data_IF_498451874937
#
_entry.id   IF_498451874937
#
_cell.length_a   1.000
_cell.length_b   1.000
_cell.length_c   1.000
_cell.angle_alpha   90.00
_cell.angle_beta   90.00
_cell.angle_gamma   90.00
#
_symmetry.space_group_name_H-M   'P 1'
#
loop_
_entity.id
_entity.type
_entity.pdbx_description
1 polymer ?
#
# COMPACT_ATOMS: atom_id res chain seq x y z
N UNK A 1 -13.11 11.91 -4.75
CA UNK A 1 -13.39 11.19 -3.76
C UNK A 1 -13.31 10.05 -4.28
N UNK A 2 -12.72 9.19 -2.88
CA UNK A 2 -12.22 7.40 -3.66
C UNK A 2 -12.64 7.04 -2.04
N UNK A 3 -13.58 5.54 -2.65
CA UNK A 3 -13.98 4.53 -1.52
C UNK A 3 -13.27 4.10 -0.44
N UNK A 4 -11.96 3.58 -1.31
CA UNK A 4 -10.84 3.40 -0.38
C UNK A 4 -10.37 4.56 1.09
N UNK A 5 -10.62 5.55 0.58
CA UNK A 5 -10.41 6.46 1.59
C UNK A 5 -11.71 7.23 2.43
N UNK A 6 -13.15 6.44 1.96
CA UNK A 6 -14.15 6.87 2.95
C UNK A 6 -14.96 7.76 2.45
N UNK A 7 -15.19 7.87 1.13
CA UNK A 7 -15.61 8.49 0.09
C UNK A 7 -14.56 10.23 0.03
N UNK A 8 -13.89 10.18 0.87
CA UNK A 8 -12.87 11.36 0.61
C UNK A 8 -11.63 11.32 -0.51
N UNK A 9 -11.07 12.56 -0.22
CA UNK A 9 -9.90 12.84 -1.34
C UNK A 9 -8.92 11.69 -1.20
N UNK A 10 -8.00 11.57 -2.19
CA UNK A 10 -6.90 10.68 -1.71
C UNK A 10 -5.70 12.15 -1.19
N UNK A 11 -5.05 11.87 -0.08
CA UNK A 11 -4.05 12.63 0.36
C UNK A 11 -2.86 13.02 -0.60
N UNK A 12 -2.54 14.11 -0.81
CA UNK A 12 -1.44 14.29 -1.76
C UNK A 12 -0.01 13.71 -1.71
N UNK A 13 0.19 13.36 -0.57
CA UNK A 13 1.10 12.65 -0.27
C UNK A 13 1.16 11.18 -1.08
N UNK A 14 -0.31 10.64 -0.77
CA UNK A 14 -0.50 9.30 -1.53
C UNK A 14 -0.04 9.30 -3.64
N UNK A 15 -0.89 10.67 -3.54
CA UNK A 15 -0.80 10.20 -4.92
C UNK A 15 0.35 10.81 -5.55
N UNK A 16 1.48 11.56 -4.84
CA UNK A 16 2.64 11.95 -5.01
C UNK A 16 3.49 10.70 -5.19
N UNK A 17 3.04 9.33 -3.96
CA UNK A 17 3.67 8.00 -4.48
C UNK A 17 3.14 7.37 -5.16
N UNK A 18 1.65 7.53 -5.85
CA UNK A 18 1.44 6.66 -6.91
C UNK A 18 2.31 6.40 -8.24
N UNK A 19 2.55 7.67 -8.61
CA UNK A 19 3.67 7.82 -9.93
C UNK A 19 5.03 6.95 -9.38
N UNK A 20 5.69 7.09 -7.98
CA UNK A 20 6.47 6.25 -7.67
C UNK A 20 6.39 4.80 -7.99
N UNK A 21 5.10 4.10 -7.37
CA UNK A 21 4.68 3.04 -7.82
C UNK A 21 4.75 2.21 -9.09
N UNK A 22 4.07 3.31 -10.08
CA UNK A 22 3.98 3.33 -11.16
C UNK A 22 5.84 2.51 -11.92
N UNK A 23 6.57 3.31 -11.43
CA UNK A 23 7.64 3.06 -11.84
C UNK A 23 8.65 1.70 -11.66
N UNK A 24 7.82 1.25 -10.74
CA UNK A 24 8.33 -0.25 -10.87
C UNK A 24 7.72 -1.00 -11.62
N UNK A 25 8.36 -2.35 -11.53
CA UNK A 25 7.67 -3.42 -12.24
C UNK A 25 6.17 -3.87 -11.78
N UNK A 26 5.65 -4.09 -12.24
CA UNK A 26 4.07 -4.81 -11.76
C UNK A 26 4.43 -6.41 -11.37
N UNK A 27 5.34 -6.92 -11.54
CA UNK A 27 6.39 -7.95 -10.73
C UNK A 27 6.84 -7.90 -9.26
N UNK A 28 7.53 -7.02 -9.30
CA UNK A 28 8.31 -6.45 -8.06
C UNK A 28 7.02 -5.50 -6.63
N UNK A 29 6.24 -4.79 -7.48
CA UNK A 29 4.81 -3.97 -6.69
C UNK A 29 4.41 -5.40 -5.95
N UNK A 30 3.70 -6.08 -6.87
CA UNK A 30 3.10 -7.72 -6.25
C UNK A 30 4.32 -8.12 -4.63
N UNK A 31 5.26 -7.73 -4.88
CA UNK A 31 6.34 -9.09 -4.36
C UNK A 31 6.10 -7.69 -2.87
N UNK A 32 6.56 -6.57 -3.27
CA UNK A 32 6.58 -6.01 -2.02
C UNK A 32 5.07 -5.67 -1.38
N UNK A 33 3.92 -5.58 -2.06
CA UNK A 33 2.96 -5.91 -1.43
C UNK A 33 2.58 -6.82 -0.77
N UNK A 34 2.30 -7.61 -0.98
CA UNK A 34 2.76 -9.39 -0.25
C UNK A 34 4.21 -9.26 0.96
N UNK A 35 4.82 -8.55 1.35
CA UNK A 35 5.69 -7.75 2.58
C UNK A 35 4.96 -6.96 3.29
N UNK A 36 4.18 -6.14 2.78
CA UNK A 36 3.30 -5.16 3.49
C UNK A 36 1.99 -5.86 3.70
N UNK A 37 1.67 -6.54 3.65
CA UNK A 37 0.89 -7.49 3.69
C UNK A 37 0.84 -8.17 5.02
N UNK A 38 1.75 -8.70 5.23
CA UNK A 38 2.54 -9.49 6.05
C UNK A 38 2.69 -8.39 7.12
N UNK A 39 3.16 -7.37 7.05
CA UNK A 39 3.31 -6.52 7.92
C UNK A 39 1.99 -6.29 8.77
N UNK A 40 1.21 -5.53 7.73
CA UNK A 40 -0.01 -5.25 8.70
C UNK A 40 -1.07 -6.32 9.06
N UNK A 41 -0.75 -7.95 8.82
CA UNK A 41 -1.08 -9.29 9.94
C UNK A 41 -0.57 -9.36 10.94
N UNK A 42 0.87 -8.70 11.21
CA UNK A 42 1.78 -8.71 12.18
C UNK A 42 2.95 -9.40 12.43
N UNK A 43 3.02 -10.07 10.71
CA UNK A 43 4.66 -10.62 10.70
C UNK A 43 5.47 -9.99 10.57
N UNK A 44 5.90 -8.74 10.05
CA UNK A 44 6.87 -8.48 10.38
C UNK A 44 6.79 -7.86 8.69
N UNK A 45 8.02 -6.61 8.38
CA UNK A 45 8.12 -6.71 7.07
C UNK A 45 9.47 -6.58 6.65
N UNK A 46 10.27 -6.72 5.72
CA UNK A 46 11.56 -7.34 5.33
C UNK A 46 11.87 -6.40 4.64
N UNK A 47 12.49 -5.14 4.82
CA UNK A 47 13.23 -3.84 4.33
C UNK A 47 13.96 -3.89 3.50
N UNK A 48 14.88 -4.98 3.94
CA UNK A 48 16.30 -5.57 3.07
C UNK A 48 15.73 -6.22 2.14
N UNK A 49 14.77 -7.17 1.82
CA UNK A 49 13.89 -7.47 0.80
C UNK A 49 13.49 -6.50 -0.09
N UNK A 50 12.90 -5.78 0.47
CA UNK A 50 12.01 -4.79 -0.58
C UNK A 50 13.15 -3.94 -1.42
N UNK A 51 14.14 -3.25 -0.75
CA UNK A 51 15.22 -2.44 -0.84
C UNK A 51 16.07 -3.50 -2.45
N UNK A 52 16.23 -4.52 -2.28
CA UNK A 52 17.03 -5.32 -3.18
C UNK A 52 16.31 -5.78 -4.71
N UNK A 53 14.67 -5.17 -4.27
CA UNK A 53 14.01 -5.72 -5.22
C UNK A 53 13.40 -4.56 -6.04
N UNK A 54 13.39 -3.16 -5.43
CA UNK A 54 13.61 -1.84 -5.77
C UNK A 54 15.23 -1.25 -6.34
N UNK A 55 15.93 -1.76 -6.05
CA UNK A 55 17.27 -1.42 -6.11
C UNK A 55 17.58 -0.86 -7.96
N UNK A 56 17.05 -1.81 -8.84
CA UNK A 56 17.08 -1.47 -10.02
C UNK A 56 15.95 -0.35 -10.85
N UNK A 57 15.31 -0.48 -10.16
CA UNK A 57 14.23 1.36 -10.36
C UNK A 57 14.87 2.71 -9.50
N UNK A 58 16.60 2.26 -8.92
CA UNK A 58 17.23 3.63 -8.31
C UNK A 58 16.39 3.80 -7.23
N UNK A 59 15.56 3.26 -6.69
CA UNK A 59 15.43 3.82 -5.21
C UNK A 59 15.97 3.47 -3.77
N UNK A 60 16.26 4.64 -3.74
CA UNK A 60 16.69 5.09 -1.85
C UNK A 60 16.17 4.65 -0.85
N UNK A 61 16.47 4.35 0.23
CA UNK A 61 15.75 4.02 1.34
C UNK A 61 14.79 5.04 1.86
N UNK A 62 14.59 6.30 1.14
CA UNK A 62 13.33 7.13 1.01
C UNK A 62 11.94 6.21 0.47
N UNK A 63 12.60 6.58 -0.68
CA UNK A 63 11.35 5.64 -1.73
C UNK A 63 10.81 4.32 -1.20
N UNK A 64 11.73 3.50 -0.88
CA UNK A 64 11.43 2.13 -0.17
C UNK A 64 10.18 2.60 0.94
N UNK A 65 10.54 3.01 2.04
CA UNK A 65 9.66 3.46 3.05
C UNK A 65 8.48 4.18 2.60
N UNK A 66 8.83 5.08 1.76
CA UNK A 66 7.31 5.97 1.10
C UNK A 66 6.47 4.86 0.13
N UNK A 67 6.68 3.66 -1.00
CA UNK A 67 5.93 3.17 -1.25
C UNK A 67 5.52 2.18 -0.05
N UNK A 68 5.97 1.63 0.62
CA UNK A 68 5.65 0.62 2.23
C UNK A 68 4.11 1.52 2.53
N UNK A 69 4.39 2.54 2.91
CA UNK A 69 3.84 3.45 3.70
C UNK A 69 2.24 3.61 2.98
N UNK A 70 2.80 4.04 1.16
CA UNK A 70 1.38 4.01 0.54
C UNK A 70 0.69 2.93 0.39
N UNK A 71 1.28 1.91 0.02
CA UNK A 71 0.47 0.27 0.00
C UNK A 71 -0.02 0.26 1.20
N UNK A 72 0.62 0.28 2.06
CA UNK A 72 0.32 0.02 3.64
C UNK A 72 -1.13 0.49 3.55
N UNK A 73 -0.99 2.52 3.74
CA UNK A 73 -2.40 2.98 3.52
C UNK A 73 -3.30 2.71 2.48
N UNK A 74 -3.06 2.27 1.23
CA UNK A 74 -4.29 1.66 0.02
C UNK A 74 -4.77 0.67 1.03
N UNK A 75 -3.84 -0.50 1.20
CA UNK A 75 -4.57 -1.42 1.46
C UNK A 75 -5.01 -1.83 2.86
N UNK A 76 -4.93 -0.80 4.04
CA UNK A 76 -5.56 -0.59 4.68
C UNK A 76 -7.16 -0.12 5.14
N UNK A 77 -6.84 1.19 4.34
CA UNK A 77 -7.89 1.97 3.87
C UNK A 77 -9.17 1.17 3.01
N UNK A 78 -8.57 0.29 2.36
CA UNK A 78 -9.49 -0.39 2.19
C UNK A 78 -9.84 -1.40 2.69
N UNK A 79 -9.09 -2.17 3.82
CA UNK A 79 -9.69 -3.10 4.04
C UNK A 79 -10.96 -2.40 5.20
N UNK A 80 -10.44 -1.22 5.86
CA UNK A 80 -11.15 -0.50 6.58
C UNK A 80 -12.76 -0.38 6.09
N UNK A 81 -12.85 0.00 4.75
CA UNK A 81 -13.97 0.55 4.45
C UNK A 81 -14.65 -0.36 3.94
N UNK A 82 -14.16 -1.56 3.97
CA UNK A 82 -14.69 -2.61 3.19
C UNK A 82 -14.94 -2.73 1.79
N UNK A 83 -14.16 -2.01 0.91
CA UNK A 83 -13.98 -1.84 -0.48
C UNK A 83 -13.30 -3.36 -1.20
N UNK A 84 -14.34 -3.61 -2.21
CA UNK A 84 -13.81 -5.02 -3.05
C UNK A 84 -12.83 -4.48 -4.19
N UNK A 85 -12.01 -5.17 -4.53
CA UNK A 85 -10.93 -5.33 -4.95
C UNK A 85 -11.58 -4.66 -6.77
N UNK A 86 -12.20 -4.79 -6.99
CA UNK A 86 -12.76 -4.08 -8.31
C UNK A 86 -12.47 -3.24 -8.66
N UNK A 87 -13.11 -2.47 -7.24
CA UNK A 87 -13.76 -0.83 -6.85
C UNK A 87 -12.02 -0.33 -7.10
N UNK A 88 -11.28 -1.29 -6.10
CA UNK A 88 -10.35 -0.41 -5.33
C UNK A 88 -8.97 -0.26 -6.66
N UNK A 89 -9.50 -1.13 -7.53
CA UNK A 89 -8.77 -1.34 -8.60
C UNK A 89 -9.10 -0.48 -9.92
N UNK A 90 -9.84 0.14 -9.68
CA UNK A 90 -10.62 1.41 -10.74
C UNK A 90 -10.01 2.72 -9.98
N UNK A 91 -10.23 2.66 -8.45
CA UNK A 91 -9.89 3.75 -8.21
C UNK A 91 -7.83 4.62 -8.05
N UNK A 92 -7.13 2.90 -8.15
CA UNK A 92 -5.97 3.06 -8.30
C UNK A 92 -5.77 3.04 -9.73
N UNK A 93 -6.41 3.15 -10.72
CA UNK A 93 -6.69 3.59 -11.85
C UNK A 93 -6.77 4.75 -12.30
N UNK A 94 -7.68 5.41 -11.56
CA UNK A 94 -7.85 6.72 -11.72
C UNK A 94 -7.07 7.82 -11.36
N UNK A 95 -5.78 6.83 -10.34
CA UNK A 95 -5.12 8.09 -9.09
C UNK A 95 -4.24 8.06 -10.34
N UNK A 96 -3.95 6.95 -11.42
CA UNK A 96 -2.74 6.54 -12.45
C UNK A 96 -2.04 5.77 -12.36
N UNK A 97 -2.10 4.82 -11.47
CA UNK A 97 -1.65 3.07 -11.41
C UNK A 97 -2.05 2.51 -12.92
N UNK A 98 -0.78 1.93 -13.38
CA UNK A 98 -0.98 1.42 -14.87
C UNK A 98 -2.07 -0.11 -14.21
N UNK A 99 -3.07 -0.56 -14.73
CA UNK A 99 -4.09 -1.60 -15.27
C UNK A 99 -3.78 -2.49 -14.08
N UNK A 100 -2.24 -3.46 -14.63
CA UNK A 100 -1.32 -4.67 -14.33
C UNK A 100 -1.22 -4.00 -13.07
N UNK A 101 -0.70 -3.02 -12.78
CA UNK A 101 -0.06 -2.80 -10.75
C UNK A 101 -1.79 -2.59 -10.22
N UNK A 102 -2.45 -2.44 -10.63
CA UNK A 102 -3.73 -2.10 -9.83
C UNK A 102 -4.16 -3.38 -9.72
N UNK A 103 -4.24 -4.66 -10.76
CA UNK A 103 -4.93 -5.69 -11.17
C UNK A 103 -3.97 -6.70 -9.92
N UNK A 104 -2.87 -6.57 -9.97
CA UNK A 104 -1.72 -7.28 -9.10
C UNK A 104 -1.74 -6.68 -7.88
N UNK A 105 -2.21 -5.78 -6.98
CA UNK A 105 -2.48 -5.27 -6.01
C UNK A 105 -3.71 -5.75 -5.40
N UNK A 106 -4.60 -5.35 -5.97
CA UNK A 106 -5.78 -6.33 -5.66
C UNK A 106 -6.22 -7.15 -5.31
N UNK A 107 -5.51 -8.42 -6.50
CA UNK A 107 -5.70 -10.14 -5.95
C UNK A 107 -4.55 -9.89 -4.86
N UNK A 108 -3.64 -9.21 -4.23
CA UNK A 108 -2.83 -9.90 -3.28
C UNK A 108 -3.57 -9.12 -2.10
N UNK A 109 -4.37 -8.22 -2.14
CA UNK A 109 -5.25 -7.58 -1.24
C UNK A 109 -6.45 -7.95 -0.78
N UNK A 110 -7.46 -8.71 -1.87
CA UNK A 110 -8.57 -9.88 -2.13
C UNK A 110 -8.11 -10.68 -1.27
N UNK A 111 -7.21 -11.53 -1.74
CA UNK A 111 -6.89 -12.81 -0.69
C UNK A 111 -6.14 -12.72 0.48
N UNK A 112 -6.42 -11.44 1.36
CA UNK A 112 -6.01 -11.11 2.54
C UNK A 112 -6.98 -10.61 3.38
N UNK A 113 -8.25 -9.83 2.95
CA UNK A 113 -8.86 -9.13 3.23
C UNK A 113 -9.95 -9.72 4.10
N UNK A 114 -10.24 -10.58 4.46
CA UNK A 114 -10.43 -11.26 6.08
C UNK A 114 -9.63 -11.29 6.84
N UNK A 115 -8.08 -11.81 6.78
CA UNK A 115 -7.13 -11.58 7.96
C UNK A 115 -7.09 -10.02 8.33
N UNK A 116 -6.97 -9.37 7.35
CA UNK A 116 -7.08 -8.09 7.61
C UNK A 116 -7.98 -6.87 7.90
N UNK A 117 -8.95 -7.10 7.81
CA UNK A 117 -10.22 -6.35 8.50
C UNK A 117 -9.71 -7.14 9.81
N UNK A 118 -9.84 -8.30 10.32
CA UNK A 118 -10.10 -8.54 11.23
C UNK A 118 -8.21 -7.97 12.38
N UNK A 119 -7.33 -7.88 11.98
CA UNK A 119 -6.34 -7.67 12.19
C UNK A 119 -6.62 -6.03 12.58
N UNK A 120 -7.21 -5.36 11.69
CA UNK A 120 -7.42 -3.46 11.63
C UNK A 120 -8.34 -3.31 12.54
N UNK A 121 -9.43 -4.07 12.96
CA UNK A 121 -10.78 -3.87 14.17
C UNK A 121 -9.91 -4.46 15.13
N UNK A 122 -8.77 -5.40 15.62
CA UNK A 122 -8.23 -5.58 16.80
C UNK A 122 -7.10 -4.50 17.30
N UNK A 123 -6.52 -3.74 15.99
CA UNK A 123 -5.28 -2.98 15.97
C UNK A 123 -5.40 -1.13 15.45
N UNK A 124 -6.50 -0.91 15.46
CA UNK A 124 -6.87 0.25 15.26
C UNK A 124 -6.18 1.78 15.74
N UNK A 125 -5.71 1.28 16.30
CA UNK A 125 -4.22 2.85 17.34
C UNK A 125 -3.16 2.61 16.72
N UNK A 126 -2.79 1.90 16.68
CA UNK A 126 -1.23 1.09 16.14
C UNK A 126 -0.90 1.95 14.47
N UNK A 127 -1.44 1.20 13.53
CA UNK A 127 -1.21 2.02 12.36
C UNK A 127 -1.59 3.20 12.02
N UNK A 128 -2.62 4.27 12.45
CA UNK A 128 -2.06 5.46 12.09
C UNK A 128 -0.73 5.72 12.98
N UNK A 129 -0.51 5.14 13.86
CA UNK A 129 0.86 5.80 14.40
C UNK A 129 2.09 5.49 13.79
N UNK A 130 2.14 4.09 13.26
CA UNK A 130 3.05 3.86 12.29
C UNK A 130 3.01 4.53 10.75
N UNK A 131 1.83 4.60 9.93
CA UNK A 131 1.82 5.60 8.76
C UNK A 131 2.61 6.62 9.22
N UNK A 132 2.03 7.68 10.29
CA UNK A 132 2.60 8.65 11.02
C UNK A 132 4.05 9.12 10.98
N UNK A 133 4.71 7.61 11.92
CA UNK A 133 6.04 7.94 12.04
C UNK A 133 6.97 7.68 11.18
N UNK A 134 6.65 7.25 10.17
CA UNK A 134 7.84 6.40 9.19
C UNK A 134 7.32 7.59 8.11
N UNK A 135 6.11 8.95 8.47
CA UNK A 135 6.35 9.99 7.57
C UNK A 135 7.23 11.20 8.68
N UNK A 136 7.14 11.39 9.69
CA UNK A 136 7.77 11.78 10.51
C UNK A 136 9.10 11.69 10.76
N UNK A 137 9.59 10.86 10.28
CA UNK A 137 11.12 10.24 10.25
C UNK A 137 12.05 10.99 9.31
N UNK A 138 11.30 11.75 8.04
CA UNK A 138 11.78 11.68 6.65
C UNK A 138 11.92 13.46 6.75
N UNK A 139 12.15 13.95 8.02
CA UNK A 139 12.39 15.78 8.59
C UNK A 139 13.86 15.74 8.78
#
# INVERSE_FOLDING_TARGET
>A
RFRFCGDLDCPDWVLAEISTLAKISSVKLKLICSQVLKDLLGQGIDFEKILKLTADAKFESGDVKATVAVLSFIISSAAKHSVDSESLSSELQQLGLPKEHASGLCRSYEEKQGPLQESLRGSSLRQLKQAQALMGSLG
#
